data_IF_373154544655
#
_entry.id   IF_373154544655
#
_cell.length_a   1.000
_cell.length_b   1.000
_cell.length_c   1.000
_cell.angle_alpha   90.00
_cell.angle_beta   90.00
_cell.angle_gamma   90.00
#
_symmetry.space_group_name_H-M   'P 1'
#
loop_
_entity.id
_entity.type
_entity.pdbx_description
1 polymer ?
#
# COMPACT_ATOMS: atom_id res chain seq x y z
N UNK A 1 23.31 -28.76 -6.15
CA UNK A 1 23.90 -28.42 -6.38
C UNK A 1 23.28 -26.98 -7.18
N UNK A 2 23.21 -26.96 -7.29
CA UNK A 2 22.74 -25.57 -7.87
C UNK A 2 22.48 -24.40 -7.67
N UNK A 3 23.05 -23.99 -6.93
CA UNK A 3 22.96 -23.33 -6.29
C UNK A 3 23.48 -22.38 -6.46
N UNK A 4 24.13 -22.26 -6.98
CA UNK A 4 25.00 -22.14 -7.43
C UNK A 4 25.50 -20.90 -8.02
N UNK A 5 25.16 -21.32 -9.30
CA UNK A 5 25.06 -20.31 -10.00
C UNK A 5 24.70 -18.90 -10.18
N UNK A 6 23.91 -18.67 -8.81
CA UNK A 6 23.52 -17.35 -8.85
C UNK A 6 24.35 -16.79 -8.44
N UNK A 7 24.97 -16.54 -8.02
CA UNK A 7 25.89 -15.78 -7.68
C UNK A 7 26.11 -14.66 -8.81
N UNK A 8 26.22 -14.83 -9.70
CA UNK A 8 26.91 -13.54 -10.24
C UNK A 8 25.63 -12.71 -10.59
N UNK A 9 24.44 -13.25 -10.66
CA UNK A 9 23.27 -12.02 -10.74
C UNK A 9 23.02 -10.74 -10.23
N UNK A 10 23.79 -11.00 -9.05
CA UNK A 10 23.41 -10.06 -7.73
C UNK A 10 24.01 -8.93 -8.00
N UNK A 11 24.70 -8.55 -8.61
CA UNK A 11 25.07 -7.08 -8.75
C UNK A 11 24.08 -6.42 -9.00
N UNK A 12 23.31 -6.70 -10.34
CA UNK A 12 22.26 -5.81 -10.68
C UNK A 12 21.37 -5.58 -10.25
N UNK A 13 20.80 -6.65 -9.93
CA UNK A 13 19.18 -6.87 -9.11
C UNK A 13 19.45 -5.88 -7.77
N UNK A 14 20.43 -5.60 -7.39
CA UNK A 14 20.43 -4.90 -5.69
C UNK A 14 20.21 -3.51 -6.02
N UNK A 15 20.23 -2.71 -7.61
CA UNK A 15 19.79 -0.84 -7.41
C UNK A 15 18.26 -1.54 -7.95
N UNK A 16 17.47 -2.02 -8.21
CA UNK A 16 15.88 -2.09 -8.83
C UNK A 16 15.79 -1.91 -7.45
N UNK A 17 15.34 -3.32 -6.88
CA UNK A 17 14.65 -3.55 -5.35
C UNK A 17 14.85 -2.02 -4.84
N UNK A 18 16.07 -1.66 -4.66
CA UNK A 18 16.73 -0.67 -3.55
C UNK A 18 15.55 0.98 -4.06
N UNK A 19 15.70 0.87 -5.55
CA UNK A 19 14.66 2.27 -6.19
C UNK A 19 13.47 2.37 -5.49
N UNK A 20 12.37 1.06 -5.80
CA UNK A 20 11.57 0.92 -5.64
C UNK A 20 11.07 0.90 -4.15
N UNK A 21 11.72 0.33 -3.60
CA UNK A 21 11.65 0.88 -1.62
C UNK A 21 11.53 2.53 -1.49
N UNK A 22 12.38 2.70 -2.28
CA UNK A 22 12.57 4.00 -1.79
C UNK A 22 11.45 5.23 -2.22
N UNK A 23 10.93 4.87 -3.28
CA UNK A 23 9.08 5.08 -3.94
C UNK A 23 8.80 4.40 -3.03
N UNK A 24 8.61 3.52 -2.59
CA UNK A 24 7.41 3.03 -1.29
C UNK A 24 7.58 4.02 -0.38
N UNK A 25 8.29 4.16 0.24
CA UNK A 25 9.07 4.56 1.15
C UNK A 25 8.38 6.46 0.89
N UNK A 26 8.76 7.07 -0.31
CA UNK A 26 8.41 8.75 -0.53
C UNK A 26 6.91 8.68 -0.70
N UNK A 27 6.10 7.67 -1.30
CA UNK A 27 4.77 7.95 -1.62
C UNK A 27 4.07 7.49 0.21
N UNK A 28 4.32 6.46 0.52
CA UNK A 28 4.10 6.37 2.10
C UNK A 28 3.82 7.46 3.10
N UNK A 29 5.06 8.61 2.87
CA UNK A 29 5.65 9.38 3.54
C UNK A 29 4.16 10.68 3.10
N UNK A 30 4.40 10.47 1.84
CA UNK A 30 3.62 11.66 1.21
C UNK A 30 2.04 11.44 1.36
N UNK A 31 1.32 10.16 1.51
CA UNK A 31 -0.37 10.27 1.84
C UNK A 31 -0.20 10.50 3.05
N UNK A 32 0.67 9.78 4.05
CA UNK A 32 0.56 9.87 5.23
C UNK A 32 0.41 11.65 6.04
N UNK A 33 1.12 12.45 4.88
CA UNK A 33 1.30 13.72 5.65
C UNK A 33 -0.17 14.55 5.20
N UNK A 34 -0.14 14.19 3.64
CA UNK A 34 -1.40 14.18 3.38
C UNK A 34 -3.05 14.05 4.09
N UNK A 35 -3.26 12.95 4.64
CA UNK A 35 -4.49 12.64 5.43
C UNK A 35 -4.39 13.01 6.73
N UNK A 36 -3.02 13.38 7.35
CA UNK A 36 -2.77 13.61 8.72
C UNK A 36 -3.45 15.39 8.74
N UNK A 37 -3.02 16.11 7.13
CA UNK A 37 -3.41 17.06 7.16
C UNK A 37 -5.73 17.20 6.84
N UNK A 38 -5.67 15.92 6.60
CA UNK A 38 -7.19 16.25 6.73
C UNK A 38 -7.90 15.33 7.75
N UNK A 39 -7.32 15.48 8.66
CA UNK A 39 -7.45 15.01 10.35
C UNK A 39 -7.69 13.49 10.41
N UNK A 40 -7.06 12.79 9.40
CA UNK A 40 -6.87 11.40 9.82
C UNK A 40 -6.15 10.97 11.03
N UNK A 41 -6.26 9.88 11.87
CA UNK A 41 -5.21 9.29 12.22
C UNK A 41 -4.36 8.37 11.79
N UNK A 42 -3.17 8.39 11.62
CA UNK A 42 -2.46 7.22 10.74
C UNK A 42 -1.07 6.81 11.58
N UNK A 43 -1.48 5.62 11.85
CA UNK A 43 -0.25 4.83 11.99
C UNK A 43 0.48 3.44 11.12
N UNK A 44 1.58 2.48 12.09
CA UNK A 44 2.04 1.53 11.43
C UNK A 44 1.60 0.34 12.40
N UNK A 45 0.84 -0.71 11.85
CA UNK A 45 0.43 -1.54 12.61
C UNK A 45 1.83 -2.75 12.75
N UNK A 46 1.85 -3.37 13.09
CA UNK A 46 2.84 -4.62 13.68
C UNK A 46 2.33 -5.80 14.13
N UNK A 47 2.40 -6.75 13.27
CA UNK A 47 1.57 -7.74 13.52
C UNK A 47 2.81 -9.09 13.90
N UNK A 48 2.63 -9.92 15.15
CA UNK A 48 3.64 -11.16 15.40
C UNK A 48 2.47 -12.58 15.10
N UNK A 49 2.22 -12.42 13.73
CA UNK A 49 1.56 -14.10 13.75
C UNK A 49 2.31 -14.99 14.35
N UNK A 50 1.12 -16.36 14.82
CA UNK A 50 1.78 -17.12 16.13
C UNK A 50 2.71 -18.00 14.94
N UNK A 51 3.60 -18.17 15.75
CA UNK A 51 4.89 -19.16 15.48
C UNK A 51 5.59 -18.14 14.30
N UNK A 52 5.58 -17.42 14.22
CA UNK A 52 6.51 -16.00 13.90
C UNK A 52 7.76 -15.70 14.97
N UNK A 53 9.04 -15.38 14.90
CA UNK A 53 9.75 -14.81 15.50
C UNK A 53 10.00 -13.25 15.27
N UNK A 54 9.77 -13.40 13.84
CA UNK A 54 10.03 -11.77 13.16
C UNK A 54 8.65 -11.03 12.85
N UNK A 55 8.38 -9.88 13.45
CA UNK A 55 7.16 -8.91 13.39
C UNK A 55 6.64 -9.06 11.63
N UNK A 56 5.39 -8.47 11.40
CA UNK A 56 4.94 -8.19 10.11
C UNK A 56 4.96 -6.84 10.18
N UNK A 57 4.71 -5.56 9.48
CA UNK A 57 4.58 -4.45 9.82
C UNK A 57 3.85 -3.99 8.17
N UNK A 58 3.06 -3.40 8.29
CA UNK A 58 1.88 -2.89 7.57
C UNK A 58 2.63 -1.32 7.39
N UNK A 59 2.28 -1.01 6.07
CA UNK A 59 2.97 0.19 5.28
C UNK A 59 2.25 1.32 6.19
N UNK A 60 1.29 1.07 5.75
CA UNK A 60 0.40 2.77 6.45
C UNK A 60 -1.13 1.91 7.19
N UNK A 61 -1.38 2.31 8.29
CA UNK A 61 -2.91 1.87 8.68
C UNK A 61 -3.77 3.39 8.74
N UNK A 62 -4.66 3.18 8.06
CA UNK A 62 -5.29 4.60 8.51
C UNK A 62 -6.24 4.45 9.52
N UNK A 63 -6.21 4.49 10.60
CA UNK A 63 -7.21 4.24 11.62
C UNK A 63 -8.59 4.81 11.71
N UNK A 64 -9.21 6.52 11.22
CA UNK A 64 -9.87 6.53 11.26
C UNK A 64 -10.83 6.21 9.80
N UNK A 65 -10.17 5.72 8.93
CA UNK A 65 -11.12 5.56 7.49
C UNK A 65 -11.28 3.56 7.81
N UNK A 66 -10.15 3.52 8.57
CA UNK A 66 -10.50 1.84 9.14
C UNK A 66 -9.81 1.37 7.72
N UNK A 67 -8.43 1.31 7.21
CA UNK A 67 -7.90 1.21 5.77
C UNK A 67 -6.52 0.99 5.98
N UNK A 68 -6.14 -0.19 5.65
CA UNK A 68 -4.70 -0.86 5.36
C UNK A 68 -4.62 -0.94 4.36
N UNK A 69 -3.38 0.30 3.98
CA UNK A 69 -2.70 0.55 2.61
C UNK A 69 -1.06 0.15 2.83
N UNK A 70 -1.47 -0.71 1.50
CA UNK A 70 0.00 -1.17 0.92
C UNK A 70 0.40 -0.45 -0.31
N UNK A 71 2.01 0.11 -0.12
CA UNK A 71 2.15 0.88 -1.02
C UNK A 71 3.48 0.18 -1.73
N UNK A 72 3.31 0.42 -3.38
CA UNK A 72 4.57 -0.60 -4.11
C UNK A 72 4.72 0.45 -5.05
N UNK A 73 6.38 0.25 -5.31
CA UNK A 73 6.64 1.39 -6.39
C UNK A 73 6.57 0.81 -7.62
N UNK A 74 5.70 0.40 -7.98
CA UNK A 74 5.79 0.43 -9.70
C UNK A 74 4.70 -0.42 -9.92
N UNK A 75 3.83 -0.21 -10.83
CA UNK A 75 2.44 -0.96 -11.56
C UNK A 75 2.39 -1.83 -12.15
N UNK A 76 3.23 -2.70 -11.82
CA UNK A 76 3.86 -4.26 -13.15
C UNK A 76 2.55 -4.86 -12.23
N UNK A 77 2.31 -5.98 -13.07
CA UNK A 77 1.13 -7.21 -12.77
C UNK A 77 1.82 -7.92 -11.35
N UNK A 78 2.81 -8.17 -11.13
CA UNK A 78 4.26 -8.87 -10.58
C UNK A 78 3.59 -8.28 -9.16
N UNK A 79 4.07 -6.91 -9.00
CA UNK A 79 4.07 -5.83 -8.04
C UNK A 79 2.46 -5.74 -7.52
N UNK A 80 1.33 -5.60 -8.61
CA UNK A 80 0.23 -5.86 -7.68
C UNK A 80 0.12 -6.88 -7.06
N UNK A 81 0.34 -7.72 -7.91
CA UNK A 81 -0.20 -9.49 -7.15
C UNK A 81 0.56 -9.46 -5.67
N UNK A 82 1.86 -8.87 -5.52
CA UNK A 82 2.16 -9.39 -4.54
C UNK A 82 1.45 -8.42 -3.41
N UNK A 83 0.73 -6.78 -3.65
CA UNK A 83 0.31 -6.07 -2.56
C UNK A 83 -0.95 -6.78 -2.18
N UNK A 84 -1.88 -7.33 -3.06
CA UNK A 84 -2.86 -8.16 -3.03
C UNK A 84 -2.83 -9.48 -1.74
N UNK A 85 -1.52 -10.33 -2.35
CA UNK A 85 -1.37 -11.15 -1.45
C UNK A 85 -1.05 -10.70 -0.17
N UNK A 86 -0.04 -9.66 0.29
CA UNK A 86 0.33 -9.52 1.54
C UNK A 86 -0.75 -8.33 2.31
N UNK A 87 -1.98 -8.01 1.13
CA UNK A 87 -2.98 -7.11 2.13
C UNK A 87 -4.21 -8.80 2.53
N UNK A 88 -4.09 -9.49 1.84
CA UNK A 88 -4.99 -10.40 2.43
C UNK A 88 -4.17 -11.53 3.58
N UNK A 89 -3.35 -11.20 3.67
CA UNK A 89 -2.36 -11.89 4.75
C UNK A 89 -2.50 -11.08 6.05
N UNK A 90 -2.51 -9.82 5.75
CA UNK A 90 -2.33 -8.71 6.87
C UNK A 90 -3.82 -8.47 7.11
N UNK A 91 -5.34 -9.14 6.16
CA UNK A 91 -6.41 -8.57 6.57
C UNK A 91 -6.73 -9.63 7.59
N UNK A 92 -6.38 -10.80 7.58
CA UNK A 92 -6.85 -11.89 8.83
C UNK A 92 -6.28 -11.40 10.18
N UNK A 93 -5.71 -10.25 10.49
CA UNK A 93 -5.23 -9.82 11.40
C UNK A 93 -6.25 -8.44 11.72
N UNK A 94 -6.58 -7.97 10.86
CA UNK A 94 -7.79 -6.57 10.93
C UNK A 94 -8.59 -6.77 10.15
N UNK A 95 -9.82 -7.60 10.58
CA UNK A 95 -10.51 -8.35 9.94
C UNK A 95 -11.68 -7.47 9.00
N UNK A 96 -11.68 -5.76 9.99
CA UNK A 96 -12.46 -5.13 9.67
C UNK A 96 -12.28 -3.72 8.42
N UNK A 97 -11.10 -4.09 8.51
CA UNK A 97 -10.11 -2.74 7.59
C UNK A 97 -10.24 -3.20 6.16
N UNK A 98 -10.75 -1.81 5.67
CA UNK A 98 -10.81 -1.80 4.01
C UNK A 98 -9.39 -1.81 3.49
N UNK A 99 -9.26 -2.68 2.27
CA UNK A 99 -7.72 -2.82 1.60
C UNK A 99 -7.98 -1.88 0.72
N UNK A 100 -6.08 -1.38 0.80
CA UNK A 100 -5.97 -0.25 -0.19
C UNK A 100 -4.39 -0.75 -0.50
N UNK A 101 -4.42 -0.66 -2.37
CA UNK A 101 -2.70 -0.66 -3.11
C UNK A 101 -2.74 1.36 -2.87
N UNK A 102 -1.21 1.60 -2.10
CA UNK A 102 -0.89 2.76 -2.90
C UNK A 102 0.55 2.47 -3.94
N UNK A 103 -0.14 3.53 -4.97
CA UNK A 103 0.91 3.28 -6.45
C UNK A 103 1.01 4.27 -7.11
N UNK A 104 2.51 4.62 -7.36
CA UNK A 104 3.04 5.71 -8.06
C UNK A 104 2.13 6.49 -9.85
N UNK A 105 1.53 5.65 -9.85
CA UNK A 105 0.64 6.24 -10.92
C UNK A 105 -1.04 5.25 -10.89
N UNK A 106 -1.53 5.71 -12.33
CA UNK A 106 -2.74 5.10 -12.28
C UNK A 106 -2.46 3.41 -13.24
N UNK A 107 -2.47 2.42 -12.71
CA UNK A 107 -1.92 1.40 -13.23
C UNK A 107 -3.00 1.11 -14.63
N UNK A 108 -3.29 -0.18 -15.63
CA UNK A 108 -4.16 -0.07 -16.80
C UNK A 108 -5.28 -0.36 -16.55
N UNK A 109 -5.95 -0.34 -16.88
CA UNK A 109 -7.33 -0.68 -16.79
C UNK A 109 -7.45 -2.33 -16.47
N UNK A 110 -7.05 -3.47 -17.04
CA UNK A 110 -6.64 -4.41 -16.66
C UNK A 110 -6.46 -4.92 -15.10
N UNK A 111 -5.56 -4.12 -15.09
CA UNK A 111 -4.94 -4.43 -13.38
C UNK A 111 -5.71 -3.66 -12.49
N UNK A 112 -6.51 -2.35 -13.10
CA UNK A 112 -7.34 -2.16 -12.16
C UNK A 112 -8.65 -2.59 -12.00
N UNK A 113 -9.13 -3.81 -12.61
CA UNK A 113 -10.26 -4.35 -13.13
C UNK A 113 -9.71 -5.27 -11.64
N UNK A 114 -8.51 -6.15 -11.63
CA UNK A 114 -7.90 -6.98 -10.55
C UNK A 114 -8.09 -6.71 -9.52
N UNK A 115 -7.62 -5.75 -9.07
CA UNK A 115 -7.92 -5.14 -7.65
C UNK A 115 -9.16 -5.00 -7.22
N UNK A 116 -9.85 -4.15 -8.03
CA UNK A 116 -11.10 -3.91 -7.70
C UNK A 116 -12.20 -5.76 -7.97
N UNK A 117 -12.00 -6.64 -8.55
CA UNK A 117 -12.46 -8.27 -8.33
C UNK A 117 -12.19 -8.48 -6.93
N UNK A 118 -10.85 -8.33 -6.20
CA UNK A 118 -10.67 -8.49 -4.82
C UNK A 118 -11.07 -7.39 -4.02
N UNK A 119 -11.99 -6.61 -4.12
CA UNK A 119 -12.49 -5.63 -3.38
C UNK A 119 -11.77 -5.26 -2.57
N UNK A 120 -10.70 -4.58 -3.32
CA UNK A 120 -9.71 -3.45 -2.95
C UNK A 120 -9.21 -2.36 -3.63
N UNK A 121 -9.21 -0.94 -2.92
CA UNK A 121 -9.28 0.35 -3.77
C UNK A 121 -8.03 0.45 -4.00
N UNK A 122 -7.55 1.49 -4.82
CA UNK A 122 -6.66 1.85 -5.47
C UNK A 122 -6.43 3.64 -4.76
N UNK A 123 -4.91 4.13 -4.29
CA UNK A 123 -5.01 5.38 -4.34
C UNK A 123 -3.33 5.63 -5.14
N UNK A 124 -3.23 6.45 -6.28
CA UNK A 124 -2.56 6.34 -6.84
C UNK A 124 -1.86 8.36 -6.75
N UNK A 125 -0.43 8.57 -7.24
CA UNK A 125 -0.23 10.01 -7.29
C UNK A 125 -0.64 10.28 -8.52
N UNK A 126 -0.95 11.49 -8.19
CA UNK A 126 -1.06 12.68 -9.78
C UNK A 126 -1.11 14.13 -9.68
N UNK A 127 0.48 13.84 -10.19
CA UNK A 127 1.29 15.04 -9.84
C UNK A 127 0.90 15.99 -8.55
N UNK A 128 1.97 15.22 -7.95
CA UNK A 128 1.92 15.43 -6.58
C UNK A 128 0.78 15.71 -5.11
N UNK A 129 -0.51 14.86 -5.56
CA UNK A 129 -1.71 14.91 -5.23
C UNK A 129 -2.12 13.51 -5.47
N UNK A 130 -3.14 13.17 -4.99
CA UNK A 130 -3.35 11.70 -4.98
C UNK A 130 -4.85 11.42 -5.49
N UNK A 131 -4.88 10.64 -5.83
CA UNK A 131 -6.60 9.98 -6.38
C UNK A 131 -6.38 8.92 -6.11
N UNK A 132 -7.99 7.97 -6.25
CA UNK A 132 -8.35 7.04 -5.99
C UNK A 132 -9.79 6.71 -6.67
N UNK A 133 -9.80 5.35 -6.35
CA UNK A 133 -11.19 4.81 -6.52
C UNK A 133 -12.27 5.12 -5.85
N UNK A 134 -11.74 5.37 -4.91
CA UNK A 134 -12.99 5.91 -3.63
C UNK A 134 -12.20 7.03 -3.03
N UNK A 135 -12.90 8.07 -3.64
CA UNK A 135 -12.27 9.36 -3.03
C UNK A 135 -12.27 9.63 -1.62
N UNK A 136 -13.52 8.93 -0.88
CA UNK A 136 -14.05 9.20 0.57
C UNK A 136 -12.57 8.56 1.39
N UNK A 137 -11.70 7.79 0.74
CA UNK A 137 -10.48 7.66 1.09
C UNK A 137 -9.27 8.85 1.61
N UNK A 138 -10.18 9.75 0.76
CA UNK A 138 -8.37 11.20 0.82
C UNK A 138 -9.61 12.40 1.52
N UNK A 139 -10.77 12.13 2.17
CA UNK A 139 -11.47 13.28 2.03
C UNK A 139 -11.04 13.70 3.85
N UNK A 140 -11.11 14.98 4.06
CA UNK A 140 -11.30 15.58 5.39
C UNK A 140 -12.06 14.57 6.28
N UNK A 141 -11.53 14.11 7.34
CA UNK A 141 -12.20 13.64 8.75
C UNK A 141 -13.72 14.62 9.14
N UNK A 142 -14.34 14.21 9.29
CA UNK A 142 -15.80 14.63 9.91
C UNK A 142 -16.36 15.91 9.44
N UNK A 143 -15.93 16.18 8.25
CA UNK A 143 -15.65 17.64 7.54
C UNK A 143 -17.58 17.30 7.15
N UNK A 144 -18.08 16.44 6.40
CA UNK A 144 -19.18 16.23 5.96
C UNK A 144 -20.20 16.33 7.03
N UNK A 145 -19.72 16.12 8.57
CA UNK A 145 -20.77 16.25 9.66
C UNK A 145 -20.87 17.41 9.85
N UNK A 146 -19.71 17.89 10.48
CA UNK A 146 -19.58 19.58 10.65
C UNK A 146 -20.50 20.41 9.35
N UNK A 147 -20.54 20.20 8.46
CA UNK A 147 -21.75 21.22 7.92
C UNK A 147 -22.74 21.21 8.06
N UNK A 148 -23.32 20.08 8.98
CA UNK A 148 -25.01 20.38 9.38
C UNK A 148 -25.27 20.72 10.42
#
# INVERSE_FOLDING_TARGET
MEEQRTERTYVEPHREPYEAERRESGLVQALATQLRAADHEICRLQIVPKGEFKPLFTDLYDVTADALIEAKGSVTRETIRMAIGQLADYARFVPTARKVILLPSRPRPDLEELVRSQSIDLIWEVDGAFDSTDLELLMAHGRALRSV
#
